data_IF_219449361979
#
_entry.id   IF_219449361979
#
_cell.length_a   1.000
_cell.length_b   1.000
_cell.length_c   1.000
_cell.angle_alpha   90.00
_cell.angle_beta   90.00
_cell.angle_gamma   90.00
#
_symmetry.space_group_name_H-M   'P 1'
#
loop_
_entity.id
_entity.type
_entity.pdbx_description
1 polymer ?
#
# COMPACT_ATOMS: atom_id res chain seq x y z
N UNK A 1 14.82 17.31 1.45
CA UNK A 1 13.25 17.49 1.99
C UNK A 1 12.85 17.62 0.53
N UNK A 2 11.72 16.69 0.17
CA UNK A 2 11.56 16.11 -0.96
C UNK A 2 9.88 17.17 -1.37
N UNK A 3 9.85 17.43 -3.03
CA UNK A 3 8.74 17.98 -3.33
C UNK A 3 7.35 18.01 -2.60
N UNK A 4 7.21 16.30 -2.00
CA UNK A 4 5.96 15.87 -1.91
C UNK A 4 5.67 16.73 -0.46
N UNK A 5 6.18 17.54 -0.39
CA UNK A 5 5.72 18.35 1.93
C UNK A 5 5.51 19.63 1.02
N UNK A 6 5.81 20.09 -0.01
CA UNK A 6 5.82 21.03 -0.33
C UNK A 6 4.12 22.03 -0.62
N UNK A 7 3.30 21.24 -0.89
CA UNK A 7 1.80 21.42 -0.41
C UNK A 7 1.25 21.46 0.57
N UNK A 8 1.99 20.85 1.36
CA UNK A 8 1.86 20.74 3.41
C UNK A 8 2.23 21.51 3.84
N UNK A 9 3.04 23.11 3.92
CA UNK A 9 3.18 23.59 4.11
C UNK A 9 2.24 24.83 4.87
N UNK A 10 1.46 25.07 3.98
CA UNK A 10 0.15 25.67 4.79
C UNK A 10 -0.70 25.10 5.49
N UNK A 11 -0.35 23.71 5.24
CA UNK A 11 -1.90 22.92 5.43
C UNK A 11 -2.19 22.72 7.05
N UNK A 12 -3.36 22.70 7.75
CA UNK A 12 -3.84 22.24 8.86
C UNK A 12 -3.30 21.19 9.58
N UNK A 13 -3.26 20.09 8.79
CA UNK A 13 -2.95 18.94 9.34
C UNK A 13 -1.69 18.07 8.99
N UNK A 14 -0.35 19.23 8.55
CA UNK A 14 0.98 19.42 8.12
C UNK A 14 1.47 18.16 9.22
N UNK A 15 1.25 18.48 10.41
CA UNK A 15 2.05 17.91 11.77
C UNK A 15 1.85 15.92 12.15
N UNK A 16 0.37 15.52 11.04
CA UNK A 16 -0.21 14.02 10.80
C UNK A 16 0.25 13.70 9.90
N UNK A 17 0.47 14.37 8.96
CA UNK A 17 0.62 13.88 7.47
C UNK A 17 2.61 13.19 7.52
N UNK A 18 2.51 12.54 6.97
CA UNK A 18 4.15 11.74 6.47
C UNK A 18 3.94 11.53 4.96
N UNK A 19 4.42 12.58 4.47
CA UNK A 19 4.42 11.92 2.65
C UNK A 19 5.94 11.63 2.70
N UNK A 20 5.27 10.25 1.95
CA UNK A 20 6.00 8.92 1.24
C UNK A 20 7.28 10.11 0.46
N UNK A 21 8.67 10.07 0.41
CA UNK A 21 9.26 10.96 -0.17
C UNK A 21 9.72 11.14 -1.52
N UNK A 22 8.57 10.70 -2.37
CA UNK A 22 8.17 10.47 -3.82
C UNK A 22 6.68 10.56 -4.19
N UNK A 23 6.41 11.12 -5.13
CA UNK A 23 4.41 11.14 -4.97
C UNK A 23 4.26 9.95 -5.45
N UNK A 24 3.05 9.71 -4.72
CA UNK A 24 1.86 8.38 -4.85
C UNK A 24 0.47 8.74 -5.29
N UNK A 25 0.40 7.87 -6.20
CA UNK A 25 -1.23 8.14 -6.58
C UNK A 25 -2.07 6.48 -6.34
N UNK A 26 -2.79 6.40 -5.60
CA UNK A 26 -3.99 5.48 -5.39
C UNK A 26 -5.08 5.55 -6.51
N UNK A 27 -5.18 4.79 -7.36
CA UNK A 27 -5.86 4.57 -8.21
C UNK A 27 -7.18 3.03 -7.91
N UNK A 28 -8.74 3.86 -7.58
CA UNK A 28 -9.32 2.77 -7.24
C UNK A 28 -10.06 2.84 -8.81
N UNK A 29 -10.17 1.53 -9.75
CA UNK A 29 -11.11 1.40 -10.43
C UNK A 29 -11.90 0.54 -10.36
N UNK A 30 -13.08 0.50 -11.02
CA UNK A 30 -14.67 -0.07 -11.19
C UNK A 30 -15.41 0.08 -9.81
N UNK A 31 -15.40 2.10 -9.80
CA UNK A 31 -16.51 2.16 -9.09
C UNK A 31 -17.92 1.83 -9.41
N UNK A 32 -17.67 1.57 -10.61
CA UNK A 32 -19.27 1.09 -11.41
C UNK A 32 -20.00 -0.20 -10.66
N UNK A 33 -18.52 -0.96 -10.56
CA UNK A 33 -18.99 -2.76 -10.01
C UNK A 33 -19.44 -2.38 -8.16
N UNK A 34 -18.37 -1.55 -7.76
CA UNK A 34 -18.70 -1.56 -6.33
C UNK A 34 -19.84 -0.50 -5.46
N UNK A 35 -19.91 0.37 -6.69
CA UNK A 35 -21.91 0.79 -6.74
C UNK A 35 -23.00 0.17 -6.53
N UNK A 36 -22.90 -1.10 -7.49
CA UNK A 36 -23.85 -1.57 -7.85
C UNK A 36 -23.62 -2.99 -6.62
N UNK A 37 -22.43 -3.72 -6.40
CA UNK A 37 -22.79 -4.53 -5.46
C UNK A 37 -21.91 -4.31 -4.14
N UNK A 38 -22.11 -3.29 -3.70
CA UNK A 38 -21.49 -3.18 -2.47
C UNK A 38 -22.09 -1.64 -2.23
N UNK A 39 -23.79 -1.28 -2.77
CA UNK A 39 -24.14 -0.08 -3.02
C UNK A 39 -24.32 0.41 -1.68
N UNK A 40 -24.55 0.25 -0.44
CA UNK A 40 -25.31 0.33 0.64
C UNK A 40 -24.25 1.65 0.91
N UNK A 41 -25.12 2.85 1.49
CA UNK A 41 -24.33 3.96 1.32
C UNK A 41 -23.93 4.08 2.81
N UNK A 42 -24.17 3.24 4.27
CA UNK A 42 -23.01 3.29 5.13
C UNK A 42 -21.83 2.63 4.85
N UNK A 43 -21.66 1.29 4.23
CA UNK A 43 -20.45 0.93 3.48
C UNK A 43 -19.61 1.53 2.85
N UNK A 44 -20.35 2.63 1.61
CA UNK A 44 -19.30 3.36 0.64
C UNK A 44 -18.63 4.36 1.74
N UNK A 45 -19.93 4.92 2.58
CA UNK A 45 -19.12 6.48 3.21
C UNK A 45 -18.10 5.99 3.97
N UNK A 46 -18.07 4.68 4.38
CA UNK A 46 -16.83 4.14 5.48
C UNK A 46 -15.95 3.88 4.89
N UNK A 47 -15.95 3.26 3.54
CA UNK A 47 -14.66 2.68 2.59
C UNK A 47 -13.99 4.21 2.45
N UNK A 48 -14.89 4.81 1.67
CA UNK A 48 -14.21 6.55 1.11
C UNK A 48 -13.63 7.82 2.32
N UNK A 49 -14.03 7.19 3.03
CA UNK A 49 -13.39 7.64 4.77
C UNK A 49 -12.39 7.21 5.27
N UNK A 50 -12.05 6.05 4.99
CA UNK A 50 -11.21 5.39 5.31
C UNK A 50 -9.74 5.55 3.81
N UNK A 51 -10.44 5.15 2.46
CA UNK A 51 -9.04 5.84 1.56
C UNK A 51 -8.63 7.02 1.90
N UNK A 52 -9.53 7.74 1.97
CA UNK A 52 -9.27 9.60 1.93
C UNK A 52 -8.21 9.49 3.30
N UNK A 53 -8.67 8.97 4.77
CA UNK A 53 -7.51 9.26 5.50
C UNK A 53 -6.34 8.91 5.33
N UNK A 54 -6.05 7.24 4.60
CA UNK A 54 -4.79 6.77 4.14
C UNK A 54 -3.87 7.16 3.32
N UNK A 55 -4.71 8.27 2.02
CA UNK A 55 -3.89 8.48 1.29
C UNK A 55 -3.71 10.17 1.77
N UNK A 56 -4.39 10.76 2.63
CA UNK A 56 -4.22 11.78 3.35
C UNK A 56 -2.91 11.93 4.63
N UNK A 57 -2.72 10.81 4.92
CA UNK A 57 -2.23 10.48 6.04
C UNK A 57 -0.64 10.62 5.28
N UNK A 58 -0.25 9.67 3.87
CA UNK A 58 0.65 9.31 3.74
C UNK A 58 1.26 10.70 2.78
N UNK A 59 0.12 11.65 2.48
CA UNK A 59 0.29 12.41 1.43
C UNK A 59 -0.03 12.00 -0.27
N UNK A 60 -0.64 11.21 -0.26
CA UNK A 60 -1.34 10.62 -1.69
C UNK A 60 -2.43 11.48 -2.08
N UNK A 61 -2.53 11.24 -3.88
CA UNK A 61 -3.54 11.25 -4.10
C UNK A 61 -4.59 10.56 -4.19
N UNK A 62 -5.96 10.34 -4.81
CA UNK A 62 -6.41 9.54 -4.54
C UNK A 62 -7.17 9.66 -5.80
N UNK A 63 -7.64 8.89 -6.97
CA UNK A 63 -8.65 8.82 -7.78
C UNK A 63 -9.32 7.55 -7.96
N UNK A 64 -10.54 7.83 -8.28
CA UNK A 64 -11.53 6.88 -8.61
C UNK A 64 -12.07 6.71 -9.45
N UNK A 65 -12.14 5.44 -10.66
CA UNK A 65 -12.92 5.82 -11.81
C UNK A 65 -13.78 4.65 -11.84
N UNK A 66 -14.50 4.61 -13.03
CA UNK A 66 -15.51 3.74 -13.75
C UNK A 66 -15.45 2.72 -14.80
N UNK A 67 -15.63 1.79 -15.12
CA UNK A 67 -15.97 1.62 -17.15
C UNK A 67 -15.87 2.81 -17.44
N UNK A 68 -15.16 2.76 -18.39
CA UNK A 68 -15.26 3.89 -20.18
C UNK A 68 -15.72 5.06 -20.03
N UNK A 69 -15.24 5.52 -18.27
CA UNK A 69 -14.77 6.99 -17.49
C UNK A 69 -14.28 8.29 -18.02
N UNK A 70 -14.00 8.44 -19.48
CA UNK A 70 -13.38 9.36 -20.14
C UNK A 70 -13.19 10.75 -19.32
N UNK A 71 -13.63 10.67 -18.83
CA UNK A 71 -13.55 12.73 -18.02
C UNK A 71 -12.41 11.81 -16.66
N UNK A 72 -12.87 11.40 -15.82
CA UNK A 72 -11.96 10.96 -14.71
C UNK A 72 -10.74 10.01 -15.51
N UNK A 73 -10.63 9.36 -16.28
CA UNK A 73 -9.02 8.99 -17.06
C UNK A 73 -8.34 10.17 -17.29
N UNK A 74 -9.16 11.50 -17.93
CA UNK A 74 -8.21 12.50 -18.07
C UNK A 74 -7.64 13.51 -17.05
N UNK A 75 -8.53 13.53 -15.96
CA UNK A 75 -8.27 14.01 -14.33
C UNK A 75 -6.78 13.00 -13.89
N UNK A 76 -6.76 11.77 -13.89
CA UNK A 76 -5.67 10.81 -13.48
C UNK A 76 -4.70 10.96 -14.47
N UNK A 77 -5.07 11.33 -16.01
CA UNK A 77 -3.76 11.31 -16.91
C UNK A 77 -3.10 13.09 -16.33
N UNK A 78 -3.81 13.62 -15.74
CA UNK A 78 -3.15 14.93 -15.87
C UNK A 78 -2.25 15.32 -14.49
N UNK A 79 -3.25 13.80 -13.79
CA UNK A 79 -2.58 14.38 -11.89
C UNK A 79 -1.20 13.44 -12.70
N UNK A 80 -0.82 12.56 -13.33
CA UNK A 80 0.34 11.96 -13.22
C UNK A 80 1.42 12.56 -14.23
N UNK A 81 0.92 13.73 -14.99
CA UNK A 81 1.62 14.32 -15.87
C UNK A 81 2.03 15.58 -14.95
N UNK A 82 1.43 16.10 -13.78
CA UNK A 82 1.72 17.12 -12.91
C UNK A 82 3.19 16.84 -12.09
N UNK A 83 2.80 15.02 -11.73
CA UNK A 83 4.13 14.17 -11.25
C UNK A 83 5.48 14.59 -11.76
N UNK A 84 4.78 13.67 -13.43
CA UNK A 84 6.02 14.12 -14.35
C UNK A 84 6.94 15.01 -14.80
N UNK A 85 5.75 16.00 -15.18
CA UNK A 85 5.99 16.80 -16.02
C UNK A 85 5.94 18.23 -15.47
N UNK A 86 6.01 18.34 -14.05
CA UNK A 86 5.36 19.56 -13.43
C UNK A 86 4.79 20.36 -14.34
N UNK A 87 3.49 20.20 -15.05
CA UNK A 87 2.44 20.63 -15.44
C UNK A 87 1.29 21.20 -14.58
N UNK A 88 0.62 22.16 -14.58
CA UNK A 88 -0.55 22.62 -14.17
C UNK A 88 -0.93 21.73 -12.90
N UNK A 89 -1.25 21.71 -11.75
CA UNK A 89 -2.06 21.11 -10.70
C UNK A 89 -3.73 20.79 -10.72
N UNK A 90 -3.67 19.60 -10.90
CA UNK A 90 -5.49 19.28 -10.98
C UNK A 90 -5.89 19.93 -9.66
N UNK A 91 -7.00 20.43 -10.45
CA UNK A 91 -7.72 21.19 -9.08
C UNK A 91 -9.18 20.36 -8.82
N UNK A 92 -9.70 19.83 -10.06
CA UNK A 92 -10.71 19.06 -9.79
C UNK A 92 -10.68 18.03 -8.05
N UNK A 93 -11.74 18.60 -7.04
CA UNK A 93 -11.84 17.79 -6.09
C UNK A 93 -13.49 17.38 -5.77
N UNK A 94 -13.02 16.24 -5.67
CA UNK A 94 -14.54 15.64 -5.16
C UNK A 94 -14.48 14.22 -3.98
N UNK A 95 -15.19 14.81 -2.88
CA UNK A 95 -15.08 14.03 -1.59
C UNK A 95 -16.09 13.30 -1.63
N UNK A 96 -17.54 13.24 -2.48
CA UNK A 96 -18.56 13.01 -2.12
C UNK A 96 -18.95 11.41 -2.28
N UNK A 97 -18.58 10.75 -1.20
CA UNK A 97 -18.99 9.18 -1.57
C UNK A 97 -19.63 8.61 -2.20
N UNK A 98 -21.18 9.75 -2.88
CA UNK A 98 -21.90 9.12 -4.15
C UNK A 98 -21.25 8.70 -5.51
N UNK A 99 -20.10 9.65 -5.71
CA UNK A 99 -19.35 9.43 -6.92
C UNK A 99 -18.71 9.34 -6.76
N UNK A 100 -17.37 8.60 -7.99
CA UNK A 100 -16.14 9.13 -7.72
C UNK A 100 -15.19 9.65 -7.20
N UNK A 101 -14.30 9.29 -6.17
CA UNK A 101 -13.27 10.49 -5.73
C UNK A 101 -12.60 10.89 -6.74
N UNK A 102 -12.39 12.15 -6.37
CA UNK A 102 -10.74 13.16 -6.95
C UNK A 102 -10.65 14.11 -5.50
N UNK A 103 -9.31 13.09 -5.20
CA UNK A 103 -8.64 13.98 -3.97
C UNK A 103 -7.09 13.76 -4.15
N UNK A 104 -6.88 14.86 -4.70
CA UNK A 104 -5.16 15.50 -4.95
C UNK A 104 -4.81 15.67 -3.48
N UNK A 105 -3.42 15.31 -3.66
CA UNK A 105 -2.55 15.52 -2.30
C UNK A 105 -2.48 16.85 -1.76
N UNK A 106 -2.80 17.22 -0.43
CA UNK A 106 -2.95 18.47 0.13
C UNK A 106 -4.30 19.03 -0.05
N UNK A 107 -5.19 18.30 -0.70
CA UNK A 107 -6.66 18.69 -0.96
C UNK A 107 -7.82 18.48 0.06
N UNK A 108 -7.62 17.77 0.91
CA UNK A 108 -8.81 16.91 2.42
C UNK A 108 -7.73 17.59 3.49
N UNK A 109 -8.65 17.37 4.63
CA UNK A 109 -7.99 17.42 5.83
C UNK A 109 -8.96 16.10 6.77
N UNK A 110 -8.48 15.93 7.76
CA UNK A 110 -8.45 14.89 8.63
C UNK A 110 -9.69 15.85 9.62
N UNK A 111 -10.04 17.01 9.68
CA UNK A 111 -11.30 17.28 10.06
C UNK A 111 -12.72 17.16 8.89
N UNK A 112 -12.53 17.27 7.63
CA UNK A 112 -13.39 16.74 6.68
C UNK A 112 -14.11 14.88 6.55
N UNK A 113 -12.69 14.41 6.74
CA UNK A 113 -12.73 12.81 6.67
C UNK A 113 -13.66 12.41 8.19
N UNK A 114 -13.28 13.40 9.23
CA UNK A 114 -14.06 12.68 10.61
C UNK A 114 -13.26 11.58 11.20
N UNK A 115 -14.11 11.59 12.02
CA UNK A 115 -13.66 10.26 12.85
C UNK A 115 -14.35 9.02 12.31
N UNK A 116 -13.45 8.05 12.41
CA UNK A 116 -14.40 6.45 12.22
C UNK A 116 -15.27 5.94 13.18
N UNK A 117 -16.18 5.16 12.48
CA UNK A 117 -17.27 4.99 13.43
C UNK A 117 -16.68 3.76 14.37
N UNK A 118 -17.29 4.24 15.62
CA UNK A 118 -17.41 3.04 16.51
C UNK A 118 -17.09 1.93 16.45
N UNK A 119 -15.77 0.75 17.23
CA UNK A 119 -16.59 -0.61 16.81
C UNK A 119 -15.91 -0.92 18.05
N UNK A 120 -17.75 -1.28 18.77
CA UNK A 120 -17.88 -1.84 20.15
C UNK A 120 -16.53 -2.91 20.33
N UNK A 121 -15.65 -2.64 21.51
CA UNK A 121 -15.07 -3.90 22.33
C UNK A 121 -13.66 -3.37 22.10
N UNK A 122 -13.47 -2.70 20.95
CA UNK A 122 -12.17 -2.31 20.64
C UNK A 122 -11.65 -1.13 21.34
N UNK A 123 -10.57 -0.74 22.36
CA UNK A 123 -10.12 0.65 21.96
C UNK A 123 -8.18 0.49 21.48
N UNK A 124 -8.29 0.99 20.64
CA UNK A 124 -7.33 1.31 19.76
C UNK A 124 -7.07 2.87 19.81
N UNK A 125 -5.74 2.79 20.11
CA UNK A 125 -4.91 4.10 20.65
C UNK A 125 -4.51 4.97 19.17
N UNK A 126 -4.02 4.26 18.08
CA UNK A 126 -3.81 4.92 16.74
C UNK A 126 -4.77 5.45 16.08
N UNK A 127 -4.81 6.57 15.18
CA UNK A 127 -6.37 6.54 14.47
C UNK A 127 -6.25 5.76 13.01
N UNK A 128 -4.78 5.72 12.77
CA UNK A 128 -4.97 4.14 11.89
C UNK A 128 -5.54 3.17 11.64
N UNK A 129 -5.21 2.29 13.23
CA UNK A 129 -5.66 1.17 13.52
C UNK A 129 -7.49 1.35 13.81
N UNK A 130 -7.75 2.45 14.55
CA UNK A 130 -9.21 2.71 14.11
C UNK A 130 -9.76 2.70 13.15
N UNK A 131 -9.32 3.04 11.99
CA UNK A 131 -9.50 3.19 10.48
C UNK A 131 -10.21 1.65 9.96
N UNK A 132 -8.20 1.02 10.38
CA UNK A 132 -8.51 -0.52 9.95
C UNK A 132 -9.76 -1.29 10.76
N UNK A 133 -9.83 -1.21 12.01
CA UNK A 133 -11.04 -1.70 12.56
C UNK A 133 -12.33 -1.60 11.82
N UNK A 134 -12.44 -0.15 11.71
CA UNK A 134 -13.73 0.05 11.44
C UNK A 134 -13.58 -0.42 9.95
N UNK A 135 -12.94 -0.76 8.87
CA UNK A 135 -13.32 -1.47 7.65
C UNK A 135 -13.27 -2.96 7.66
N UNK A 136 -12.47 -3.34 8.49
CA UNK A 136 -12.75 -4.66 8.71
C UNK A 136 -14.38 -5.20 9.28
N UNK A 137 -14.57 -4.87 10.49
CA UNK A 137 -15.63 -4.80 10.69
C UNK A 137 -16.71 -4.32 9.32
N UNK A 138 -16.74 -3.27 8.56
CA UNK A 138 -17.48 -3.93 7.69
C UNK A 138 -17.54 -4.19 6.34
N UNK A 139 -16.44 -4.76 5.64
CA UNK A 139 -15.58 -5.56 5.33
C UNK A 139 -15.07 -6.51 5.82
N UNK A 140 -15.69 -7.51 6.09
CA UNK A 140 -15.33 -8.99 6.81
C UNK A 140 -14.18 -9.87 5.51
N UNK A 141 -12.92 -9.63 6.38
CA UNK A 141 -11.84 -10.80 5.27
C UNK A 141 -12.84 -11.96 5.11
N UNK A 142 -12.91 -11.76 3.56
CA UNK A 142 -13.40 -13.28 3.11
C UNK A 142 -12.17 -14.13 4.08
N UNK A 143 -12.44 -15.33 4.22
CA UNK A 143 -11.84 -16.36 4.61
C UNK A 143 -10.33 -16.18 3.54
N UNK A 144 -9.27 -16.11 3.99
CA UNK A 144 -8.52 -16.33 2.52
C UNK A 144 -8.26 -17.78 2.09
N UNK A 145 -8.98 -18.05 1.17
CA UNK A 145 -8.88 -19.19 0.14
C UNK A 145 -7.27 -19.34 0.04
N UNK A 146 -6.24 -19.77 0.82
CA UNK A 146 -5.07 -19.99 0.36
C UNK A 146 -5.01 -21.21 -0.34
N UNK A 147 -5.83 -20.50 -1.89
CA UNK A 147 -4.92 -21.16 -2.50
C UNK A 147 -3.44 -20.73 -2.88
N UNK A 148 -2.76 -21.55 -1.51
CA UNK A 148 -1.93 -21.96 -1.72
C UNK A 148 -1.62 -22.76 -2.98
N UNK A 149 -1.47 -22.29 -4.08
CA UNK A 149 -1.03 -23.40 -4.99
C UNK A 149 -0.23 -24.42 -4.57
N UNK A 150 -1.25 -25.76 -3.92
CA UNK A 150 -0.78 -26.84 -3.49
C UNK A 150 0.19 -27.40 -4.42
N UNK A 151 1.86 -26.87 -4.16
CA UNK A 151 2.94 -27.37 -4.85
C UNK A 151 3.22 -28.80 -4.33
N UNK A 152 2.39 -29.36 -3.60
CA UNK A 152 2.10 -30.91 -2.87
C UNK A 152 1.48 -31.65 -4.10
N UNK A 153 0.63 -30.79 -4.77
CA UNK A 153 -0.31 -32.10 -5.93
C UNK A 153 1.00 -32.77 -6.75
N UNK A 154 2.32 -32.16 -6.99
CA UNK A 154 3.71 -32.36 -7.55
C UNK A 154 4.13 -33.43 -6.75
N UNK A 155 3.75 -35.23 -6.49
CA UNK A 155 4.65 -35.78 -6.45
C UNK A 155 5.73 -35.87 -6.59
N UNK A 156 7.15 -35.58 -6.46
CA UNK A 156 7.86 -35.53 -6.82
C UNK A 156 8.44 -36.94 -7.39
N UNK A 157 8.26 -37.71 -6.49
CA UNK A 157 8.62 -39.50 -6.39
C UNK A 157 7.76 -39.42 -7.81
N UNK A 158 7.00 -38.98 -8.11
CA UNK A 158 6.47 -40.14 -9.75
C UNK A 158 6.94 -39.54 -11.10
N UNK A 159 8.01 -38.13 -11.08
CA UNK A 159 8.82 -37.97 -12.00
C UNK A 159 10.38 -37.97 -11.51
N UNK A 160 10.60 -38.96 -11.12
CA UNK A 160 12.50 -38.94 -10.93
C UNK A 160 12.96 -39.44 -12.41
N UNK A 161 13.71 -38.71 -12.35
CA UNK A 161 14.82 -38.15 -13.47
C UNK A 161 15.97 -37.95 -12.94
N UNK A 162 16.76 -39.27 -13.08
CA UNK A 162 18.26 -39.57 -12.58
C UNK A 162 19.43 -38.17 -12.39
N UNK A 163 18.85 -37.45 -13.99
CA UNK A 163 19.88 -36.50 -14.15
C UNK A 163 19.15 -34.88 -13.77
N UNK A 164 17.93 -35.07 -13.25
CA UNK A 164 17.12 -33.91 -12.20
C UNK A 164 17.87 -33.81 -10.99
N UNK A 165 17.98 -34.92 -10.51
CA UNK A 165 18.09 -35.74 -8.91
C UNK A 165 19.53 -34.97 -8.75
N UNK A 166 20.61 -35.85 -9.47
CA UNK A 166 22.06 -35.43 -9.47
C UNK A 166 21.83 -33.68 -9.51
N UNK A 167 21.69 -33.49 -10.95
CA UNK A 167 21.93 -31.49 -10.56
C UNK A 167 21.38 -30.83 -9.73
N UNK A 168 20.20 -31.56 -8.77
CA UNK A 168 19.81 -30.68 -8.26
C UNK A 168 20.32 -30.87 -6.43
N UNK A 169 20.67 -32.06 -6.36
CA UNK A 169 21.86 -32.47 -5.16
C UNK A 169 23.17 -31.89 -5.46
N UNK A 170 23.61 -31.26 -6.57
CA UNK A 170 24.88 -30.89 -6.76
C UNK A 170 24.99 -29.14 -6.48
N UNK A 171 23.99 -28.70 -7.09
CA UNK A 171 23.36 -27.33 -6.80
C UNK A 171 23.09 -27.13 -5.23
N UNK A 172 22.18 -28.15 -4.63
CA UNK A 172 21.96 -27.80 -3.44
C UNK A 172 23.51 -27.84 -2.46
N UNK A 173 24.32 -28.75 -2.72
CA UNK A 173 25.68 -28.38 -1.93
C UNK A 173 26.56 -27.41 -2.27
N UNK A 174 26.04 -27.11 -3.53
CA UNK A 174 27.24 -25.97 -3.67
C UNK A 174 26.42 -24.47 -3.12
N UNK A 175 25.31 -24.36 -2.98
CA UNK A 175 24.13 -23.02 -1.83
C UNK A 175 24.47 -23.55 -0.75
N UNK A 176 24.43 -24.17 -0.09
CA UNK A 176 25.05 -24.97 1.29
C UNK A 176 26.87 -24.65 1.64
N UNK A 177 27.45 -24.58 0.45
CA UNK A 177 29.17 -24.11 0.84
C UNK A 177 28.75 -22.69 0.61
N UNK A 178 28.39 -21.93 -0.17
CA UNK A 178 28.09 -20.51 -0.35
C UNK A 178 27.41 -19.70 0.86
N UNK A 179 26.87 -20.44 1.48
CA UNK A 179 25.88 -20.00 2.94
C UNK A 179 26.97 -20.30 3.48
N UNK A 180 27.99 -21.07 3.77
CA UNK A 180 28.64 -21.30 4.95
C UNK A 180 29.81 -20.09 5.15
N UNK A 181 30.09 -19.81 4.15
CA UNK A 181 30.98 -19.27 3.77
C UNK A 181 31.10 -18.13 3.69
N UNK A 182 29.90 -17.46 3.46
CA UNK A 182 29.34 -16.21 3.46
C UNK A 182 29.11 -16.12 5.06
N UNK A 183 28.66 -16.93 5.81
CA UNK A 183 28.76 -17.03 7.19
C UNK A 183 29.79 -16.29 8.26
N UNK A 184 30.53 -17.16 7.64
CA UNK A 184 32.11 -17.09 7.89
C UNK A 184 32.80 -15.78 7.65
N UNK A 185 32.36 -14.95 6.57
CA UNK A 185 32.86 -13.95 6.04
C UNK A 185 32.55 -12.56 7.33
N UNK A 186 30.89 -13.28 7.50
CA UNK A 186 30.31 -12.12 8.40
C UNK A 186 30.64 -11.82 10.02
N UNK A 187 31.73 -13.77 10.52
CA UNK A 187 31.89 -13.46 11.26
C UNK A 187 33.39 -13.12 11.30
N UNK A 188 34.21 -12.98 10.29
CA UNK A 188 35.85 -12.21 10.66
C UNK A 188 35.28 -11.25 10.12
N UNK A 189 34.63 -10.28 9.17
CA UNK A 189 34.24 -8.83 9.69
C UNK A 189 33.62 -8.03 10.80
N UNK A 190 33.48 -9.31 11.42
CA UNK A 190 31.95 -8.80 13.23
C UNK A 190 33.69 -8.76 13.92
N UNK A 191 34.49 -10.13 14.05
CA UNK A 191 35.70 -10.05 14.75
C UNK A 191 36.82 -8.58 14.36
N UNK A 192 37.00 -8.67 13.49
CA UNK A 192 38.27 -7.59 12.46
C UNK A 192 37.90 -6.23 13.22
N UNK A 193 37.06 -5.87 13.75
CA UNK A 193 36.06 -4.81 13.96
C UNK A 193 36.33 -4.33 15.54
N UNK A 194 37.26 -5.26 16.15
CA UNK A 194 37.40 -4.93 17.66
C UNK A 194 39.31 -3.31 17.84
N UNK A 195 38.67 -2.32 18.58
CA UNK A 195 39.60 -1.09 18.41
C UNK A 195 40.90 -1.66 19.41
N UNK A 196 42.10 -1.64 19.06
CA UNK A 196 43.29 -1.48 19.57
C UNK A 196 43.15 -0.23 19.91
N UNK A 197 42.85 0.15 21.24
CA UNK A 197 43.91 1.02 21.89
C UNK A 197 45.03 1.52 22.05
N UNK A 198 45.62 2.38 21.59
CA UNK A 198 47.10 1.99 21.84
C UNK A 198 47.50 2.97 23.12
N UNK A 199 47.91 2.81 24.10
CA UNK A 199 48.21 3.50 25.56
C UNK A 199 48.32 4.98 25.79
#
# INVERSE_FOLDING_TARGET
>A
RGRAAEPWAEHPDRREVRPVGVPVVVLGHKWDEFEANHGEPEKRKVLTRCLRYFCHVHGASLVCTKHKDKPMMTVLRNLLYHHVFHTSAVRTVQLEHTRPLVVPASADSLAAIGQPPLVDGVHIDTPGERWRAAYEATFPPKAAKKEAQDLSLVDAEQFAEETIDVLRRQKQGELEKMRRDAMREEQQTRTGAAPTLPP
#
